data_IF_187294974472
#
_entry.id   IF_187294974472
#
_cell.length_a   1.000
_cell.length_b   1.000
_cell.length_c   1.000
_cell.angle_alpha   90.00
_cell.angle_beta   90.00
_cell.angle_gamma   90.00
#
_symmetry.space_group_name_H-M   'P 1'
#
loop_
_entity.id
_entity.type
_entity.pdbx_description
1 polymer ?
#
# COMPACT_ATOMS: atom_id res chain seq x y z
N UNK A 1 -3.88 13.07 -29.67
CA UNK A 1 -4.05 11.49 -29.78
C UNK A 1 -3.84 10.61 -28.33
N UNK A 2 -4.00 9.39 -28.58
CA UNK A 2 -4.39 8.64 -27.90
C UNK A 2 -2.62 7.84 -26.94
N UNK A 3 -2.89 7.39 -25.76
CA UNK A 3 -1.69 7.06 -25.43
C UNK A 3 -1.18 5.65 -26.49
N UNK A 4 0.11 5.05 -25.82
CA UNK A 4 -0.35 3.54 -26.41
C UNK A 4 -0.80 2.64 -25.73
N UNK A 5 -1.07 1.65 -25.51
CA UNK A 5 -1.72 0.44 -24.68
C UNK A 5 -0.82 0.31 -23.30
N UNK A 6 -0.01 0.46 -23.48
CA UNK A 6 1.57 0.20 -22.39
C UNK A 6 1.30 1.90 -21.45
N UNK A 7 0.63 3.20 -21.79
CA UNK A 7 1.02 4.22 -21.18
C UNK A 7 1.94 4.72 -21.65
N UNK A 8 2.58 5.60 -21.05
CA UNK A 8 3.61 6.71 -21.84
C UNK A 8 4.78 6.02 -21.19
N UNK A 9 5.84 5.98 -21.45
CA UNK A 9 7.31 5.03 -21.40
C UNK A 9 8.06 5.65 -20.17
N UNK A 10 8.15 7.16 -20.51
CA UNK A 10 8.92 7.70 -19.39
C UNK A 10 8.33 8.38 -18.06
N UNK A 11 7.16 8.14 -17.63
CA UNK A 11 6.44 7.75 -16.72
C UNK A 11 6.35 6.50 -16.35
N UNK A 12 6.51 5.49 -17.00
CA UNK A 12 6.39 3.83 -16.59
C UNK A 12 8.41 3.68 -15.88
N UNK A 13 9.22 4.58 -16.67
CA UNK A 13 10.61 4.37 -16.57
C UNK A 13 10.49 5.06 -15.30
N UNK A 14 10.55 6.39 -14.79
CA UNK A 14 10.47 7.02 -13.72
C UNK A 14 9.95 6.46 -12.66
N UNK A 15 8.94 5.90 -12.74
CA UNK A 15 8.35 4.56 -11.72
C UNK A 15 9.39 3.68 -11.16
N UNK A 16 10.03 3.05 -12.09
CA UNK A 16 10.72 2.25 -11.58
C UNK A 16 12.11 2.73 -11.12
N UNK A 17 12.55 3.88 -11.81
CA UNK A 17 13.60 4.06 -10.96
C UNK A 17 13.69 4.68 -9.39
N UNK A 18 12.35 5.14 -9.31
CA UNK A 18 12.30 5.40 -7.99
C UNK A 18 11.60 4.18 -7.07
N UNK A 19 10.83 3.39 -7.78
CA UNK A 19 10.91 2.35 -7.04
C UNK A 19 11.54 1.28 -6.46
N UNK A 20 12.52 1.02 -7.52
CA UNK A 20 13.57 -0.02 -7.53
C UNK A 20 15.47 0.50 -7.44
N UNK A 21 15.14 2.10 -7.45
CA UNK A 21 16.84 2.55 -7.53
C UNK A 21 17.76 2.09 -8.61
N UNK A 22 18.44 3.53 -9.01
CA UNK A 22 19.49 3.62 -10.44
C UNK A 22 20.25 2.90 -10.40
N UNK A 23 20.84 1.98 -9.41
CA UNK A 23 21.38 1.33 -9.14
C UNK A 23 21.46 -0.13 -8.99
N UNK A 24 20.21 -0.85 -9.45
CA UNK A 24 19.55 -2.10 -9.18
C UNK A 24 19.65 -2.21 -10.90
N UNK A 25 20.09 -3.93 -10.67
CA UNK A 25 20.52 -4.68 -11.91
C UNK A 25 19.05 -4.89 -13.11
N UNK A 26 17.79 -5.06 -12.10
CA UNK A 26 16.69 -5.28 -12.61
C UNK A 26 16.32 -3.76 -13.84
N UNK A 27 16.74 -2.56 -13.19
CA UNK A 27 16.68 -0.95 -13.74
C UNK A 27 17.49 -1.53 -14.94
N UNK A 28 19.08 -1.14 -14.47
CA UNK A 28 19.82 -1.08 -15.78
C UNK A 28 19.72 -1.73 -16.56
N UNK A 29 18.93 -3.65 -16.60
CA UNK A 29 19.24 -4.35 -17.27
C UNK A 29 18.04 -4.43 -18.13
N UNK A 30 16.94 -3.81 -18.11
CA UNK A 30 15.75 -4.06 -18.34
C UNK A 30 14.90 -4.92 -18.26
N UNK A 31 14.96 -5.65 -16.86
CA UNK A 31 14.60 -6.63 -16.64
C UNK A 31 13.07 -6.55 -16.18
N UNK A 32 12.12 -6.00 -16.45
CA UNK A 32 10.67 -5.48 -15.79
C UNK A 32 9.84 -5.30 -16.91
N UNK A 33 8.57 -5.02 -17.23
CA UNK A 33 7.41 -4.68 -17.89
C UNK A 33 6.91 -3.97 -16.37
N UNK A 34 6.13 -2.18 -16.79
CA UNK A 34 5.47 -1.36 -16.22
C UNK A 34 4.58 -1.04 -17.43
N UNK A 35 3.21 -1.41 -16.43
CA UNK A 35 2.17 -0.82 -17.38
C UNK A 35 1.33 0.29 -16.66
N UNK A 36 1.40 1.38 -17.32
CA UNK A 36 0.38 2.48 -16.79
C UNK A 36 -1.19 1.65 -16.43
N UNK A 37 -1.13 2.31 -14.81
CA UNK A 37 -3.11 1.44 -14.85
C UNK A 37 -3.63 2.48 -14.14
N UNK A 38 -5.15 2.13 -13.68
CA UNK A 38 -5.53 3.41 -13.19
C UNK A 38 -6.24 3.67 -11.87
N UNK A 39 -5.13 4.21 -11.36
CA UNK A 39 -5.05 4.13 -9.37
C UNK A 39 -4.58 3.13 -9.16
N UNK A 40 -4.46 2.84 -7.66
CA UNK A 40 -4.23 1.78 -7.18
C UNK A 40 -5.10 0.25 -7.08
N UNK A 41 -5.98 0.73 -6.88
CA UNK A 41 -7.52 0.04 -6.92
C UNK A 41 -7.75 -1.20 -8.42
N UNK A 42 -7.10 -0.32 -9.82
CA UNK A 42 -7.23 -1.11 -10.63
C UNK A 42 -5.79 -1.95 -11.17
N UNK A 43 -4.34 -1.25 -10.62
CA UNK A 43 -3.82 -2.66 -10.65
C UNK A 43 -3.89 -3.50 -9.95
N UNK A 44 -4.48 -3.80 -8.84
CA UNK A 44 -5.22 -5.19 -8.35
C UNK A 44 -5.62 -5.77 -9.05
N UNK A 45 -6.82 -5.33 -9.68
CA UNK A 45 -7.58 -5.74 -10.86
C UNK A 45 -6.69 -6.24 -12.34
N UNK A 46 -5.61 -5.74 -12.31
CA UNK A 46 -4.76 -6.28 -13.50
C UNK A 46 -3.94 -7.73 -13.07
N UNK A 47 -3.57 -7.39 -11.55
CA UNK A 47 -2.93 -8.97 -11.11
C UNK A 47 -4.00 -9.97 -11.11
N UNK A 48 -5.06 -9.59 -11.08
CA UNK A 48 -5.85 -10.63 -10.32
C UNK A 48 -6.53 -11.68 -11.94
N UNK A 49 -6.57 -10.01 -13.08
CA UNK A 49 -6.53 -11.20 -14.23
C UNK A 49 -5.54 -11.80 -14.93
N UNK A 50 -4.15 -11.46 -14.41
CA UNK A 50 -2.94 -12.10 -14.91
C UNK A 50 -2.70 -13.30 -14.09
N UNK A 51 -3.35 -13.51 -12.62
CA UNK A 51 -3.11 -14.39 -11.82
C UNK A 51 -4.61 -15.75 -12.13
N UNK A 52 -5.50 -15.39 -12.93
CA UNK A 52 -6.46 -15.84 -13.14
C UNK A 52 -6.44 -16.52 -14.60
N UNK A 53 -5.45 -16.15 -15.24
CA UNK A 53 -5.04 -16.28 -16.95
C UNK A 53 -3.67 -17.37 -16.75
N UNK A 54 -3.20 -16.87 -15.78
CA UNK A 54 -1.75 -17.95 -15.52
C UNK A 54 -1.54 -19.18 -14.83
N UNK A 55 -2.07 -18.67 -13.71
CA UNK A 55 -2.24 -19.98 -12.45
C UNK A 55 -3.55 -20.53 -12.57
N UNK A 56 -3.38 -21.58 -12.52
CA UNK A 56 -4.11 -22.82 -12.60
C UNK A 56 -4.18 -23.18 -11.11
N UNK A 57 -5.06 -22.34 -10.58
CA UNK A 57 -5.86 -23.17 -9.42
C UNK A 57 -6.35 -24.57 -9.38
N UNK A 58 -5.65 -25.53 -8.21
CA UNK A 58 -5.77 -26.67 -8.57
C UNK A 58 -7.22 -26.84 -8.13
N UNK A 59 -8.22 -27.53 -8.92
CA UNK A 59 -10.19 -27.71 -8.61
C UNK A 59 -10.43 -27.93 -7.05
N UNK A 60 -9.13 -29.25 -6.99
CA UNK A 60 -9.28 -29.65 -5.40
C UNK A 60 -9.06 -28.80 -4.10
N UNK A 61 -8.41 -27.54 -4.16
CA UNK A 61 -7.81 -26.50 -3.35
C UNK A 61 -8.90 -25.68 -3.42
N UNK A 62 -10.08 -25.69 -2.19
CA UNK A 62 -10.38 -24.19 -1.89
C UNK A 62 -10.04 -23.14 -2.17
N UNK A 63 -10.43 -21.93 -2.88
CA UNK A 63 -9.76 -20.86 -2.76
C UNK A 63 -9.93 -20.26 -1.80
N UNK A 64 -8.95 -20.96 -0.66
CA UNK A 64 -9.02 -20.33 0.88
C UNK A 64 -9.10 -18.34 0.94
N UNK A 65 -9.88 -18.16 1.69
CA UNK A 65 -10.09 -16.90 1.99
C UNK A 65 -9.29 -16.52 3.14
N UNK A 66 -7.76 -16.57 3.44
CA UNK A 66 -7.78 -16.27 4.89
C UNK A 66 -7.89 -15.13 4.87
N UNK A 67 -8.51 -14.75 6.43
CA UNK A 67 -8.65 -13.03 6.50
C UNK A 67 -7.62 -12.97 7.87
N UNK A 68 -7.04 -12.08 7.68
CA UNK A 68 -5.51 -11.67 8.96
C UNK A 68 -6.84 -10.73 9.72
N UNK A 69 -6.04 -10.34 11.02
CA UNK A 69 -6.38 -10.37 11.84
C UNK A 69 -6.94 -8.96 12.25
N UNK A 70 -6.12 -8.50 11.07
CA UNK A 70 -6.53 -6.99 11.32
C UNK A 70 -7.19 -5.76 9.91
N UNK A 71 -8.78 -5.38 10.00
CA UNK A 71 -8.93 -4.93 8.91
C UNK A 71 -8.46 -4.63 7.76
N UNK A 72 -8.65 -4.66 6.21
CA UNK A 72 -7.27 -4.35 5.05
C UNK A 72 -8.93 -3.65 5.28
N UNK A 73 -8.20 -2.24 3.92
CA UNK A 73 -8.53 -1.28 3.39
C UNK A 73 -10.39 -2.30 2.71
N UNK A 74 -11.74 -1.68 2.65
CA UNK A 74 -12.66 -2.16 2.10
C UNK A 74 -12.61 -2.14 0.78
N UNK A 75 -11.78 -1.73 -0.40
CA UNK A 75 -11.83 -1.08 -1.50
C UNK A 75 -10.83 -2.59 -2.27
N UNK A 76 -9.74 -2.94 -0.99
CA UNK A 76 -9.56 -4.23 -1.82
C UNK A 76 -10.17 -5.40 -1.59
N UNK A 77 -11.32 -5.40 -0.83
CA UNK A 77 -12.80 -6.82 -0.84
C UNK A 77 -13.16 -6.22 -2.22
N UNK A 78 -13.54 -4.86 -2.60
CA UNK A 78 -14.63 -4.55 -3.36
C UNK A 78 -13.94 -4.72 -5.03
N UNK A 79 -13.03 -4.71 -5.23
CA UNK A 79 -12.30 -5.21 -6.57
C UNK A 79 -12.41 -6.10 -6.45
N UNK A 80 -12.23 -7.30 -5.40
CA UNK A 80 -12.30 -8.94 -5.72
C UNK A 80 -13.95 -9.38 -6.00
N UNK A 81 -14.66 -8.57 -5.41
CA UNK A 81 -16.38 -9.52 -5.72
C UNK A 81 -17.53 -7.95 -6.01
N UNK A 82 -17.52 -7.88 -7.16
CA UNK A 82 -18.32 -6.35 -7.05
C UNK A 82 -19.90 -7.09 -7.54
N UNK A 83 -19.93 -8.86 -7.33
CA UNK A 83 -21.83 -8.77 -7.85
C UNK A 83 -21.68 -10.34 -6.96
N UNK A 84 -21.13 -10.34 -5.87
CA UNK A 84 -21.14 -11.69 -5.17
C UNK A 84 -21.10 -13.02 -5.51
N UNK A 85 -20.88 -13.05 -7.09
CA UNK A 85 -20.77 -13.95 -8.03
C UNK A 85 -19.70 -14.54 -8.56
N UNK A 86 -18.15 -14.33 -8.54
CA UNK A 86 -17.56 -15.70 -8.41
C UNK A 86 -16.49 -15.85 -7.60
N UNK A 87 -16.23 -17.34 -7.48
CA UNK A 87 -14.82 -17.74 -6.68
C UNK A 87 -13.83 -17.11 -7.66
N UNK A 88 -12.96 -16.14 -6.75
CA UNK A 88 -11.38 -15.41 -7.08
C UNK A 88 -10.59 -16.01 -5.62
N UNK A 89 -9.48 -15.96 -6.32
CA UNK A 89 -7.84 -15.99 -5.76
C UNK A 89 -7.77 -14.73 -4.71
N UNK A 90 -8.39 -14.86 -3.44
CA UNK A 90 -8.11 -13.78 -2.91
C UNK A 90 -7.12 -13.90 -1.34
N UNK A 91 -5.71 -12.95 -1.80
CA UNK A 91 -4.77 -12.59 -1.26
C UNK A 91 -5.28 -12.13 0.54
N UNK A 92 -4.47 -12.55 1.12
CA UNK A 92 -3.81 -11.90 2.74
C UNK A 92 -3.41 -10.38 2.29
N UNK A 93 -3.67 -9.87 3.38
CA UNK A 93 -2.73 -8.62 3.83
C UNK A 93 -2.54 -8.82 4.92
N UNK A 94 -0.61 -8.82 4.76
CA UNK A 94 0.00 -8.91 6.11
C UNK A 94 0.26 -7.80 6.99
N UNK A 95 -0.44 -7.54 7.86
CA UNK A 95 -0.83 -6.20 8.77
C UNK A 95 -0.40 -6.76 9.92
N UNK A 96 0.18 -5.97 10.72
CA UNK A 96 0.58 -5.48 12.07
C UNK A 96 0.97 -6.51 13.22
N UNK A 97 0.59 -7.67 12.71
CA UNK A 97 1.30 -9.19 13.84
C UNK A 97 2.52 -9.80 13.21
N UNK A 98 3.50 -9.80 13.28
CA UNK A 98 4.41 -10.63 12.56
C UNK A 98 4.74 -12.17 13.01
N UNK A 99 4.38 -12.71 14.17
CA UNK A 99 4.21 -13.56 14.27
C UNK A 99 2.89 -14.61 13.90
N UNK A 100 1.59 -13.90 13.61
CA UNK A 100 0.74 -14.35 12.94
C UNK A 100 0.66 -14.67 11.27
N UNK A 101 1.78 -13.36 10.99
CA UNK A 101 1.57 -13.35 9.81
C UNK A 101 2.81 -14.44 9.10
N UNK A 102 3.85 -14.62 9.86
CA UNK A 102 4.85 -16.22 9.26
C UNK A 102 3.61 -17.21 9.44
N UNK A 103 3.33 -17.27 10.68
CA UNK A 103 2.26 -18.95 10.80
C UNK A 103 1.51 -19.23 9.24
N UNK A 104 0.52 -17.71 9.10
CA UNK A 104 -0.29 -17.46 8.26
C UNK A 104 0.41 -17.94 6.63
N UNK A 105 1.00 -17.29 6.41
CA UNK A 105 1.82 -17.59 4.83
C UNK A 105 2.70 -19.07 5.16
N UNK A 106 2.94 -19.40 6.13
CA UNK A 106 3.54 -21.19 6.12
C UNK A 106 2.62 -21.75 6.24
N UNK A 107 1.13 -21.78 6.45
CA UNK A 107 -0.04 -22.83 6.32
C UNK A 107 -0.93 -22.09 4.94
N UNK A 108 -0.63 -21.14 4.07
CA UNK A 108 -0.97 -20.72 3.02
C UNK A 108 -1.10 -21.84 1.85
N UNK A 109 -1.67 -22.21 1.55
CA UNK A 109 -2.42 -23.31 -0.04
C UNK A 109 -1.62 -22.66 -1.00
N UNK A 110 -2.15 -21.68 -0.71
CA UNK A 110 -1.72 -20.28 -2.29
C UNK A 110 -0.64 -20.04 -2.35
N UNK A 111 0.20 -20.29 -3.58
CA UNK A 111 1.60 -19.58 -3.59
C UNK A 111 1.46 -18.18 -4.37
N UNK A 112 0.64 -17.18 -3.96
CA UNK A 112 0.91 -15.63 -3.94
C UNK A 112 0.41 -15.16 -2.65
N UNK A 113 0.98 -13.83 -2.90
CA UNK A 113 0.40 -12.87 -1.41
C UNK A 113 0.37 -11.63 -2.22
N UNK A 114 -0.19 -10.36 -1.22
CA UNK A 114 -0.13 -9.41 -1.42
C UNK A 114 0.44 -8.51 0.09
N UNK A 115 1.53 -8.03 0.18
CA UNK A 115 1.96 -7.05 1.06
C UNK A 115 2.29 -5.80 0.50
N UNK A 116 1.98 -5.28 2.06
CA UNK A 116 2.19 -3.33 1.99
C UNK A 116 3.56 -2.87 2.54
N UNK A 117 4.08 -2.22 1.28
CA UNK A 117 5.52 -1.75 1.32
C UNK A 117 5.61 -1.29 2.46
N UNK A 118 4.89 -0.04 2.85
CA UNK A 118 5.29 0.65 3.97
C UNK A 118 3.77 1.36 4.40
N UNK A 119 3.31 2.05 5.26
CA UNK A 119 2.27 2.41 5.89
C UNK A 119 1.01 1.81 5.79
N UNK A 120 1.17 0.77 6.18
CA UNK A 120 -0.14 -0.29 6.50
C UNK A 120 -1.17 0.22 6.40
N UNK A 121 -2.29 0.20 5.38
CA UNK A 121 -3.51 1.09 6.00
C UNK A 121 -4.26 -0.59 6.08
N UNK A 122 -5.55 0.13 7.26
CA UNK A 122 -5.82 1.28 8.33
C UNK A 122 -4.73 1.21 9.23
N UNK A 123 -3.25 0.31 9.56
CA UNK A 123 -2.90 -0.22 11.07
C UNK A 123 -1.76 1.10 11.20
N UNK A 124 -1.60 1.63 9.99
CA UNK A 124 0.15 2.32 9.93
C UNK A 124 1.26 1.63 10.93
N UNK A 125 1.11 0.34 10.28
CA UNK A 125 2.47 -0.54 11.36
C UNK A 125 2.66 -1.19 9.74
N UNK A 126 4.31 -1.21 10.09
CA UNK A 126 5.04 -1.71 9.16
C UNK A 126 6.32 -2.95 9.94
N UNK A 127 6.74 -3.81 9.23
CA UNK A 127 7.39 -4.73 9.63
C UNK A 127 9.00 -3.98 9.75
N UNK A 128 9.81 -4.22 10.54
CA UNK A 128 11.85 -3.96 10.63
C UNK A 128 12.03 -5.23 9.27
N UNK A 129 13.17 -4.22 9.22
CA UNK A 129 14.30 -5.06 8.26
C UNK A 129 14.13 -6.15 8.35
N UNK A 130 14.40 -6.81 10.02
CA UNK A 130 15.05 -7.54 10.13
C UNK A 130 13.49 -8.52 9.84
N UNK A 131 12.70 -8.42 10.35
CA UNK A 131 10.94 -9.18 10.28
C UNK A 131 11.14 -9.03 9.02
N UNK A 132 11.05 -8.23 7.95
CA UNK A 132 10.90 -8.23 6.24
C UNK A 132 11.98 -9.77 5.72
N UNK A 133 13.07 -9.84 6.25
CA UNK A 133 14.30 -10.65 5.87
C UNK A 133 13.85 -12.48 6.33
N UNK A 134 13.06 -12.25 7.31
CA UNK A 134 12.23 -13.93 7.98
C UNK A 134 11.14 -13.97 7.09
N UNK A 135 10.29 -13.02 6.67
CA UNK A 135 8.85 -13.29 5.83
C UNK A 135 9.96 -13.38 4.25
N UNK A 136 10.69 -12.96 3.84
CA UNK A 136 11.74 -13.35 2.55
C UNK A 136 11.57 -15.07 2.57
N UNK A 137 12.48 -15.47 3.80
CA UNK A 137 12.63 -16.72 4.08
C UNK A 137 11.79 -17.21 3.59
N UNK A 138 10.22 -17.23 4.60
CA UNK A 138 8.88 -18.29 4.45
C UNK A 138 8.90 -17.89 2.80
N UNK A 139 8.54 -16.65 2.19
CA UNK A 139 7.49 -16.15 0.94
C UNK A 139 8.34 -17.63 -0.07
N UNK A 140 10.15 -17.55 0.09
CA UNK A 140 10.63 -18.28 -1.15
C UNK A 140 10.38 -19.60 -1.02
N UNK A 141 9.77 -20.37 0.35
CA UNK A 141 9.73 -21.74 0.46
C UNK A 141 8.04 -22.55 0.10
N UNK A 142 7.76 -21.58 -0.22
CA UNK A 142 5.78 -21.49 -0.50
C UNK A 142 5.19 -20.45 -1.57
N UNK A 143 5.53 -19.66 -2.05
CA UNK A 143 5.29 -18.43 -2.68
C UNK A 143 6.39 -18.30 -3.92
N UNK A 144 4.90 -18.27 -4.94
CA UNK A 144 5.88 -18.37 -6.31
C UNK A 144 5.64 -16.59 -6.89
N UNK A 145 4.82 -15.75 -5.94
CA UNK A 145 4.74 -14.43 -6.39
C UNK A 145 4.46 -13.16 -5.58
N UNK A 146 4.82 -12.71 -5.29
CA UNK A 146 4.73 -11.46 -3.95
C UNK A 146 4.20 -10.55 -5.36
N UNK A 147 3.10 -9.76 -4.69
CA UNK A 147 2.45 -8.22 -4.88
C UNK A 147 2.85 -7.37 -3.81
N UNK A 148 3.52 -6.20 -4.51
CA UNK A 148 3.46 -4.96 -3.44
C UNK A 148 2.48 -4.02 -3.62
N UNK A 149 1.64 -3.62 -3.12
CA UNK A 149 0.98 -2.54 -2.57
C UNK A 149 1.26 -0.90 -1.96
N UNK A 150 2.00 -0.11 -3.02
CA UNK A 150 2.88 0.62 -2.94
C UNK A 150 2.06 1.78 -2.82
N UNK A 151 1.65 2.36 -1.68
CA UNK A 151 0.42 3.59 -1.75
C UNK A 151 1.35 4.87 -1.05
N UNK A 152 2.16 4.62 -0.24
CA UNK A 152 2.37 5.74 0.54
C UNK A 152 3.85 6.11 -0.13
N UNK A 153 4.79 5.77 -0.78
CA UNK A 153 6.38 5.54 -1.25
C UNK A 153 6.37 7.35 -0.96
N UNK A 154 7.75 7.51 0.10
CA UNK A 154 7.86 9.30 0.39
C UNK A 154 6.99 9.68 1.02
N UNK A 155 5.90 9.27 1.42
CA UNK A 155 4.87 9.98 1.98
C UNK A 155 4.88 9.54 3.40
N UNK A 156 5.35 7.84 3.44
CA UNK A 156 5.49 7.38 4.67
C UNK A 156 6.48 8.02 5.72
N UNK A 157 7.40 7.65 5.30
CA UNK A 157 8.80 7.83 6.40
C UNK A 157 9.72 9.71 5.69
N UNK A 158 9.00 9.98 4.32
CA UNK A 158 9.79 11.36 4.35
C UNK A 158 11.06 10.71 3.23
N UNK A 159 11.68 9.32 2.96
CA UNK A 159 12.58 8.74 2.36
C UNK A 159 12.06 7.44 1.95
N UNK A 160 11.46 8.34 -0.29
CA UNK A 160 10.80 7.00 -0.86
C UNK A 160 11.97 5.71 -1.36
N UNK A 161 13.24 6.29 -0.85
CA UNK A 161 14.14 4.96 -0.65
C UNK A 161 13.55 4.01 0.21
N UNK A 162 13.93 4.44 1.88
CA UNK A 162 13.30 3.55 3.05
C UNK A 162 11.70 3.01 2.78
N UNK A 163 10.92 3.57 2.26
CA UNK A 163 9.75 3.52 1.93
C UNK A 163 9.31 2.34 0.65
N UNK A 164 10.48 1.96 0.33
CA UNK A 164 10.27 1.19 -1.33
C UNK A 164 11.17 0.11 -1.21
N UNK A 165 12.44 0.70 -1.44
CA UNK A 165 13.91 0.07 -1.97
C UNK A 165 13.96 -0.77 -0.95
N UNK A 166 14.33 -0.50 0.62
CA UNK A 166 14.78 -1.50 0.93
C UNK A 166 14.15 -2.78 1.11
N UNK A 167 12.52 -2.75 1.10
CA UNK A 167 11.96 -3.91 1.15
C UNK A 167 11.38 -4.45 -0.14
N UNK A 168 11.23 -4.38 -1.26
CA UNK A 168 11.57 -4.66 -2.31
C UNK A 168 12.28 -4.80 -3.24
N UNK A 169 13.58 -4.49 -2.94
CA UNK A 169 14.76 -4.82 -4.06
C UNK A 169 15.71 -6.12 -2.96
N UNK A 170 16.52 -5.32 -1.71
CA UNK A 170 17.31 -6.07 -1.32
C UNK A 170 16.60 -7.23 -0.65
N UNK A 171 16.03 -7.67 -0.38
CA UNK A 171 14.84 -8.45 0.74
C UNK A 171 14.39 -9.69 -0.37
N UNK A 172 13.29 -9.25 -1.18
CA UNK A 172 12.94 -10.03 -2.25
C UNK A 172 13.64 -10.34 -3.59
N UNK A 173 13.63 -8.98 -4.06
CA UNK A 173 14.68 -9.46 -5.48
C UNK A 173 15.71 -10.03 -5.55
N UNK A 174 16.83 -9.90 -4.72
CA UNK A 174 17.81 -10.64 -4.71
C UNK A 174 17.78 -11.80 -4.19
N UNK A 175 16.61 -12.53 -3.03
CA UNK A 175 16.53 -13.47 -2.85
C UNK A 175 15.77 -14.68 -4.41
N UNK A 176 15.37 -13.87 -5.19
CA UNK A 176 15.28 -14.68 -6.53
C UNK A 176 13.55 -14.90 -6.20
N UNK A 177 13.05 -14.21 -5.91
CA UNK A 177 11.40 -13.74 -5.46
C UNK A 177 10.72 -13.27 -6.80
N UNK A 178 10.36 -14.08 -7.27
CA UNK A 178 9.09 -13.19 -8.50
C UNK A 178 8.52 -12.08 -7.44
N UNK A 179 8.46 -10.99 -8.12
CA UNK A 179 7.82 -9.88 -7.53
C UNK A 179 6.94 -8.66 -8.78
N UNK A 180 6.05 -8.61 -8.30
CA UNK A 180 5.25 -7.38 -9.07
C UNK A 180 4.91 -6.17 -7.99
N UNK A 181 5.19 -5.20 -8.77
CA UNK A 181 4.75 -3.49 -8.21
C UNK A 181 3.43 -3.10 -8.28
N UNK A 182 2.43 -2.70 -7.17
CA UNK A 182 1.41 -1.94 -7.81
C UNK A 182 1.04 -0.29 -6.99
N UNK A 183 2.10 0.47 -7.55
CA UNK A 183 1.86 1.44 -6.83
C UNK A 183 0.38 2.37 -7.12
N UNK A 184 -0.24 3.73 -6.24
CA UNK A 184 -0.94 4.49 -6.05
C UNK A 184 -0.71 5.77 -6.37
N UNK A 185 -0.98 6.57 -6.86
CA UNK A 185 -0.36 7.75 -7.07
C UNK A 185 -0.88 9.29 -6.26
N UNK A 186 -2.16 8.52 -5.30
CA UNK A 186 -3.15 9.46 -4.81
C UNK A 186 -2.23 10.28 -4.07
N UNK A 187 -1.59 9.62 -3.17
CA UNK A 187 -1.74 10.15 -1.83
C UNK A 187 -0.37 11.10 -1.65
N UNK A 188 0.60 9.87 -2.01
CA UNK A 188 2.32 10.50 -2.21
C UNK A 188 2.42 11.75 -3.15
N UNK A 189 1.25 12.11 -4.13
CA UNK A 189 1.27 13.20 -5.00
C UNK A 189 0.02 14.37 -4.64
N UNK A 190 -0.66 13.73 -3.74
CA UNK A 190 -2.10 14.01 -4.01
C UNK A 190 -2.90 14.43 -5.24
N UNK A 191 -2.39 13.57 -6.27
CA UNK A 191 -3.35 13.62 -7.05
C UNK A 191 -4.90 12.20 -6.90
N UNK A 192 -5.20 12.72 -5.91
CA UNK A 192 -6.46 11.80 -5.67
C UNK A 192 -7.46 11.34 -6.84
N UNK A 193 -8.22 12.40 -7.32
CA UNK A 193 -8.98 12.40 -8.80
C UNK A 193 -8.72 12.02 -9.52
N UNK A 194 -7.50 12.16 -10.07
CA UNK A 194 -6.65 11.78 -11.10
C UNK A 194 -6.33 10.38 -11.22
N UNK A 195 -6.62 9.25 -11.96
CA UNK A 195 -6.48 7.87 -11.43
C UNK A 195 -5.15 7.56 -12.34
N UNK A 196 -3.80 7.73 -11.55
CA UNK A 196 -2.40 7.45 -11.85
C UNK A 196 -1.69 6.32 -10.84
N UNK A 197 -1.41 5.44 -11.68
CA UNK A 197 -0.95 4.22 -11.03
C UNK A 197 -0.35 3.59 -12.11
N UNK A 198 0.52 2.61 -11.89
CA UNK A 198 1.24 1.67 -12.70
C UNK A 198 1.08 0.12 -11.81
N UNK A 199 1.33 -1.39 -13.06
CA UNK A 199 1.53 -2.54 -12.85
C UNK A 199 2.46 -2.61 -12.89
N UNK A 200 3.88 -2.81 -12.28
CA UNK A 200 5.30 -3.35 -13.00
C UNK A 200 5.32 -5.09 -12.25
N UNK A 201 5.68 -5.61 -13.21
CA UNK A 201 5.99 -7.11 -13.41
C UNK A 201 7.96 -7.15 -13.25
N UNK A 202 8.57 -7.82 -12.20
CA UNK A 202 9.92 -7.99 -11.92
C UNK A 202 10.18 -9.64 -12.79
N UNK A 203 11.01 -9.64 -14.42
CA UNK A 203 11.38 -10.30 -14.80
C UNK A 203 12.41 -10.91 -14.83
N UNK A 204 13.00 -12.18 -15.48
CA UNK A 204 14.43 -13.06 -15.16
C UNK A 204 14.96 -12.03 -16.22
N UNK A 205 14.97 -11.78 -17.70
CA UNK A 205 15.27 -11.54 -18.51
C UNK A 205 14.10 -10.77 -19.58
N UNK A 206 15.21 -10.34 -20.35
CA UNK A 206 14.51 -9.06 -21.30
C UNK A 206 13.26 -10.01 -22.54
N UNK A 207 13.81 -11.63 -22.90
CA UNK A 207 12.60 -12.19 -23.11
C UNK A 207 11.44 -12.68 -22.61
N UNK A 208 11.54 -12.62 -21.30
CA UNK A 208 10.42 -12.83 -20.44
C UNK A 208 9.74 -11.46 -20.37
N UNK A 209 10.53 -10.19 -20.19
CA UNK A 209 9.35 -9.26 -19.74
C UNK A 209 8.97 -8.98 -21.42
N UNK A 210 9.36 -8.93 -23.05
CA UNK A 210 8.49 -9.04 -23.77
C UNK A 210 7.13 -9.69 -24.10
N UNK A 211 7.52 -10.95 -23.47
CA UNK A 211 6.26 -11.87 -23.60
C UNK A 211 5.02 -11.20 -22.68
N UNK A 212 5.85 -11.18 -21.40
CA UNK A 212 4.58 -10.55 -20.35
C UNK A 212 3.97 -9.21 -20.25
N UNK A 213 4.87 -8.77 -20.86
CA UNK A 213 4.10 -7.45 -21.63
C UNK A 213 3.02 -7.65 -22.69
N UNK A 214 3.20 -8.48 -23.97
CA UNK A 214 2.39 -8.60 -24.77
C UNK A 214 1.10 -9.13 -24.17
N UNK A 215 0.97 -10.48 -22.87
CA UNK A 215 0.28 -10.69 -21.98
C UNK A 215 -0.21 -9.58 -21.69
N UNK A 216 0.04 -8.61 -20.77
CA UNK A 216 -0.61 -7.62 -19.66
C UNK A 216 -1.28 -7.11 -21.39
N UNK A 217 -0.50 -6.44 -22.55
CA UNK A 217 -1.78 -5.49 -23.66
C UNK A 217 -2.99 -6.32 -23.68
N UNK A 218 -3.16 -7.79 -23.72
CA UNK A 218 -4.37 -8.45 -24.10
C UNK A 218 -5.08 -8.34 -22.86
N UNK A 219 -4.41 -8.43 -21.11
CA UNK A 219 -5.84 -8.15 -20.48
C UNK A 219 -6.63 -7.61 -20.09
N UNK A 220 -5.54 -6.16 -20.46
CA UNK A 220 -5.94 -5.07 -20.10
C UNK A 220 -7.09 -4.15 -20.99
N UNK A 221 -6.56 -4.41 -22.29
CA UNK A 221 -7.47 -3.61 -23.30
C UNK A 221 -9.19 -4.18 -22.95
N UNK A 222 -9.64 -5.06 -22.87
CA UNK A 222 -11.02 -5.38 -22.44
C UNK A 222 -11.25 -4.39 -21.20
N UNK A 223 -10.33 -4.09 -20.42
CA UNK A 223 -10.74 -2.95 -19.04
C UNK A 223 -10.29 -1.94 -19.41
N UNK A 224 -9.57 -1.12 -20.32
CA UNK A 224 -9.81 0.07 -20.84
C UNK A 224 -8.83 0.13 -21.99
N UNK A 225 -8.56 0.54 -23.11
CA UNK A 225 -8.21 0.30 -24.19
C UNK A 225 -6.61 1.11 -23.97
N UNK A 226 -6.86 2.38 -23.46
CA UNK A 226 -5.47 2.90 -23.07
C UNK A 226 -5.54 3.67 -21.82
N UNK A 227 -4.85 4.28 -21.73
CA UNK A 227 -4.68 4.98 -19.78
C UNK A 227 -5.03 5.94 -19.85
N UNK A 228 -5.29 7.05 -18.54
CA UNK A 228 -5.79 7.98 -18.73
C UNK A 228 -4.86 9.10 -19.06
N UNK A 229 -4.72 10.21 -19.71
CA UNK A 229 -3.20 11.51 -19.87
C UNK A 229 -3.02 12.46 -18.44
N UNK A 230 -4.19 12.76 -17.71
CA UNK A 230 -4.13 13.54 -16.95
C UNK A 230 -3.53 13.99 -16.02
N UNK A 231 -3.60 13.06 -15.16
CA UNK A 231 -2.77 13.02 -14.11
C UNK A 231 -1.14 12.67 -14.04
N UNK A 232 -0.79 12.31 -15.16
CA UNK A 232 0.72 10.82 -15.63
C UNK A 232 1.77 12.42 -16.30
N UNK A 233 1.70 13.52 -16.61
CA UNK A 233 2.30 14.53 -16.82
C UNK A 233 2.77 15.26 -15.25
N UNK A 234 1.91 15.35 -14.69
CA UNK A 234 1.56 15.79 -13.44
C UNK A 234 2.84 15.27 -12.40
N UNK A 235 2.39 13.51 -12.34
CA UNK A 235 3.03 12.57 -11.47
C UNK A 235 4.67 12.75 -11.90
N UNK A 236 5.18 12.51 -13.34
CA UNK A 236 6.14 12.29 -13.87
C UNK A 236 6.99 13.65 -13.84
N UNK A 237 6.23 14.98 -13.50
CA UNK A 237 7.31 16.19 -13.26
C UNK A 237 7.26 15.63 -11.42
N UNK A 238 6.41 15.19 -10.80
CA UNK A 238 6.92 15.19 -9.29
C UNK A 238 8.00 14.20 -9.12
N UNK A 239 7.77 13.28 -10.05
CA UNK A 239 8.97 12.14 -9.60
C UNK A 239 10.07 12.53 -9.88
N UNK A 240 10.34 13.15 -11.18
CA UNK A 240 11.83 13.36 -11.66
C UNK A 240 12.20 14.99 -11.31
N UNK A 241 11.09 15.82 -10.70
CA UNK A 241 11.70 16.94 -10.17
C UNK A 241 12.57 16.99 -8.33
N UNK A 242 13.60 16.81 -8.45
CA UNK A 242 14.60 16.59 -6.96
C UNK A 242 13.78 17.55 -6.09
N UNK A 243 13.33 18.94 -6.21
CA UNK A 243 12.39 20.12 -5.59
C UNK A 243 10.93 20.11 -5.32
N UNK A 244 10.19 18.63 -5.91
CA UNK A 244 8.61 17.96 -5.88
C UNK A 244 8.96 17.15 -4.96
N UNK A 245 9.87 15.82 -5.04
CA UNK A 245 10.55 15.27 -4.05
C UNK A 245 10.94 15.66 -3.07
N UNK A 246 11.34 16.74 -2.73
CA UNK A 246 11.63 17.37 -1.51
C UNK A 246 10.04 18.08 -0.24
N UNK A 247 9.26 18.21 -1.32
CA UNK A 247 8.14 18.58 -0.98
C UNK A 247 7.36 17.44 -0.73
N UNK A 248 7.59 16.29 -1.10
CA UNK A 248 6.73 15.11 -0.58
C UNK A 248 7.49 14.58 0.68
N UNK A 249 8.91 14.60 0.76
CA UNK A 249 9.49 14.64 1.84
C UNK A 249 8.97 15.29 2.85
N UNK A 250 8.56 16.70 2.76
CA UNK A 250 7.91 17.55 3.73
C UNK A 250 6.73 17.35 4.29
N UNK A 251 5.88 16.43 3.39
CA UNK A 251 4.46 16.20 4.02
C UNK A 251 4.76 15.47 4.84
N UNK A 252 5.85 14.30 4.37
CA UNK A 252 5.82 12.90 5.10
C UNK A 252 6.31 13.32 6.70
N UNK A 253 6.89 14.57 6.49
CA UNK A 253 7.54 15.07 8.25
C UNK A 253 6.40 15.42 8.87
N UNK A 254 5.73 16.47 8.30
CA UNK A 254 4.51 16.82 8.62
C UNK A 254 3.66 16.52 9.32
N UNK A 255 3.32 14.63 9.06
CA UNK A 255 2.75 13.87 9.56
C UNK A 255 2.98 13.11 10.50
N UNK A 256 4.44 13.23 10.55
CA UNK A 256 5.14 12.63 11.38
C UNK A 256 4.96 13.59 13.32
N UNK A 257 5.14 14.81 12.34
CA UNK A 257 4.95 16.19 13.63
C UNK A 257 3.36 15.97 14.32
N UNK A 258 2.48 15.70 13.17
CA UNK A 258 1.31 15.92 13.92
C UNK A 258 0.76 14.58 14.71
N UNK A 259 1.41 13.44 14.44
CA UNK A 259 1.07 12.30 15.42
C UNK A 259 2.05 12.39 16.78
N UNK A 260 2.97 13.56 16.78
CA UNK A 260 4.20 13.72 17.64
C UNK A 260 3.57 14.52 18.61
N UNK A 261 2.66 15.70 18.28
CA UNK A 261 1.94 17.02 18.60
C UNK A 261 0.43 16.22 19.36
N UNK A 262 0.02 15.43 18.63
CA UNK A 262 -1.63 14.44 19.03
C UNK A 262 -1.34 14.17 20.61
N UNK A 263 0.11 13.04 20.54
CA UNK A 263 0.51 12.42 21.73
C UNK A 263 0.82 13.51 22.98
N UNK A 264 1.33 14.34 22.43
CA UNK A 264 1.82 15.52 23.40
C UNK A 264 0.34 15.97 23.88
N UNK A 265 -0.58 16.26 23.11
CA UNK A 265 -1.85 16.78 23.98
C UNK A 265 -2.47 15.98 24.92
N UNK A 266 -3.00 14.70 24.06
CA UNK A 266 -3.70 13.51 24.78
C UNK A 266 -3.20 13.26 26.19
N UNK A 267 -1.63 13.08 26.25
CA UNK A 267 -1.02 13.34 27.54
C UNK A 267 -0.85 14.39 28.37
N UNK A 268 -1.12 15.80 28.04
CA UNK A 268 -1.32 16.77 28.67
C UNK A 268 -3.22 16.81 29.36
N UNK A 269 -4.03 16.40 28.51
CA UNK A 269 -5.50 16.04 28.84
C UNK A 269 -5.31 14.92 30.26
N UNK A 270 -4.31 14.43 30.07
CA UNK A 270 -5.04 13.08 31.05
C UNK A 270 -4.94 11.84 30.51
N UNK A 271 -4.82 11.56 29.72
CA UNK A 271 -4.99 10.23 29.09
C UNK A 271 -3.70 9.35 29.25
N UNK A 272 -4.44 7.74 29.74
CA UNK A 272 -2.82 7.20 29.94
C UNK A 272 -1.90 6.74 29.22
N UNK A 273 -0.82 7.00 30.20
CA UNK A 273 0.66 6.64 29.52
C UNK A 273 0.53 5.53 27.88
N UNK A 274 -0.15 4.71 27.71
CA UNK A 274 -0.53 3.67 26.67
C UNK A 274 -0.92 4.36 25.47
N UNK A 275 -0.13 5.40 24.90
CA UNK A 275 -0.14 5.86 23.52
C UNK A 275 0.85 6.20 22.60
N UNK A 276 1.99 5.51 22.73
CA UNK A 276 3.27 5.01 22.12
C UNK A 276 3.03 4.48 21.25
N UNK A 277 1.72 3.54 21.25
CA UNK A 277 1.54 3.06 19.73
C UNK A 277 1.00 4.15 18.63
N UNK A 278 0.79 5.34 19.12
CA UNK A 278 0.09 5.95 18.18
C UNK A 278 1.44 6.40 17.55
N UNK A 279 2.73 6.88 18.27
CA UNK A 279 3.89 7.55 17.44
C UNK A 279 4.64 6.39 16.89
N UNK A 280 4.83 5.38 17.03
CA UNK A 280 5.65 4.25 16.90
C UNK A 280 4.84 3.79 15.12
N UNK A 281 4.20 4.53 14.83
CA UNK A 281 3.16 4.24 13.54
C UNK A 281 3.40 5.32 12.26
N UNK A 282 3.35 4.41 11.30
CA UNK A 282 4.17 5.33 9.89
C UNK A 282 2.68 5.91 8.67
N UNK A 283 2.56 6.76 8.44
CA UNK A 283 1.65 7.53 7.35
C UNK A 283 0.63 8.08 8.46
N UNK A 284 -0.48 7.95 7.17
CA UNK A 284 -1.55 8.82 7.56
C UNK A 284 -2.84 8.66 8.46
N UNK A 285 -3.17 7.04 8.76
CA UNK A 285 -3.45 6.28 9.49
C UNK A 285 -3.37 6.04 10.64
N UNK A 286 -3.94 6.08 12.06
CA UNK A 286 -3.32 4.93 12.78
C UNK A 286 -4.87 4.25 13.29
N UNK A 287 -4.40 2.87 13.92
CA UNK A 287 -5.55 2.31 14.76
C UNK A 287 -5.23 2.36 16.12
N UNK A 288 -6.66 1.76 16.67
CA UNK A 288 -7.07 1.57 18.02
C UNK A 288 -6.76 2.30 19.31
N UNK A 289 -7.46 2.40 19.77
CA UNK A 289 -7.71 3.06 21.06
C UNK A 289 -9.20 3.27 22.20
N UNK A 290 -9.83 3.30 20.67
CA UNK A 290 -11.66 3.37 20.91
C UNK A 290 -12.82 2.46 20.71
N UNK A 291 -13.28 2.09 21.56
CA UNK A 291 -14.25 1.18 21.17
C UNK A 291 -15.01 1.86 20.30
N UNK A 292 -16.22 1.27 19.46
CA UNK A 292 -17.52 1.70 18.86
C UNK A 292 -18.47 2.55 19.61
N UNK A 293 -18.67 2.35 21.07
CA UNK A 293 -19.16 3.54 21.63
C UNK A 293 -18.82 4.51 22.24
N UNK A 294 -17.50 4.68 22.07
CA UNK A 294 -16.77 6.00 22.47
C UNK A 294 -16.52 6.88 20.96
N UNK A 295 -16.32 6.28 20.14
CA UNK A 295 -16.66 6.49 18.92
C UNK A 295 -17.97 7.19 18.37
N UNK A 296 -18.85 6.53 18.84
CA UNK A 296 -20.33 7.06 18.50
C UNK A 296 -20.45 8.37 19.90
N UNK A 297 -20.09 8.21 21.17
CA UNK A 297 -20.21 9.58 21.86
C UNK A 297 -19.31 10.51 20.92
N UNK A 298 -18.30 10.33 20.57
CA UNK A 298 -17.37 11.79 19.75
C UNK A 298 -18.26 12.50 18.89
N UNK A 299 -19.25 11.33 17.79
CA UNK A 299 -19.85 11.90 17.14
C UNK A 299 -20.43 12.70 17.68
N UNK A 300 -21.55 12.47 18.42
CA UNK A 300 -22.63 12.93 19.03
C UNK A 300 -22.28 13.89 20.01
N UNK A 301 -21.72 13.92 20.75
CA UNK A 301 -21.34 14.83 22.15
C UNK A 301 -20.11 15.72 21.20
N UNK A 302 -19.18 15.48 20.60
CA UNK A 302 -17.97 16.16 20.09
C UNK A 302 -17.71 16.27 18.38
N UNK A 303 -18.80 16.49 17.80
CA UNK A 303 -18.81 16.27 15.86
C UNK A 303 -17.72 15.97 15.77
N UNK A 304 -17.01 14.71 16.13
CA UNK A 304 -15.60 14.38 15.52
C UNK A 304 -15.95 13.13 14.86
N UNK A 305 -15.68 13.14 13.68
CA UNK A 305 -16.40 11.94 13.28
C UNK A 305 -14.61 10.88 11.93
N UNK A 306 -15.06 9.57 12.74
CA UNK A 306 -13.95 8.88 12.48
C UNK A 306 -14.22 7.30 12.10
N UNK A 307 -13.83 6.33 11.88
CA UNK A 307 -14.35 5.21 11.29
C UNK A 307 -14.95 4.25 12.26
N UNK A 308 -15.93 3.84 12.34
CA UNK A 308 -16.27 3.02 13.58
C UNK A 308 -15.48 2.01 14.64
N UNK A 309 -14.53 1.35 13.89
CA UNK A 309 -13.18 0.95 14.16
C UNK A 309 -12.08 1.86 14.88
N UNK A 310 -12.60 2.64 14.89
CA UNK A 310 -11.52 3.98 15.67
C UNK A 310 -10.35 4.10 14.68
N UNK A 311 -10.39 3.99 13.30
CA UNK A 311 -8.88 4.76 12.83
C UNK A 311 -9.23 6.43 12.45
N UNK A 312 -7.95 7.15 12.98
CA UNK A 312 -7.78 8.59 12.74
C UNK A 312 -6.99 8.73 12.00
N UNK A 313 -7.48 9.43 10.98
CA UNK A 313 -6.62 10.19 9.82
C UNK A 313 -6.38 11.52 10.30
N UNK A 314 -4.82 11.75 10.40
CA UNK A 314 -3.89 12.71 10.95
C UNK A 314 -3.73 13.95 10.06
N UNK A 315 -4.36 13.75 8.88
CA UNK A 315 -4.51 14.57 7.76
C UNK A 315 -5.53 15.96 7.86
N UNK A 316 -6.83 14.96 9.00
CA UNK A 316 -8.15 16.13 9.59
C UNK A 316 -7.47 16.69 10.49
N UNK A 317 -6.06 16.79 10.94
CA UNK A 317 -5.55 17.38 12.69
C UNK A 317 -4.82 18.36 12.13
N UNK A 318 -5.29 19.98 12.84
CA UNK A 318 -4.21 21.25 12.88
C UNK A 318 -3.84 21.45 14.03
N UNK A 319 -3.50 22.08 14.06
CA UNK A 319 -2.93 23.27 15.41
C UNK A 319 -4.19 23.74 16.02
N UNK A 320 -4.89 24.07 15.23
CA UNK A 320 -6.21 25.19 16.08
C UNK A 320 -7.10 23.84 16.73
N UNK A 321 -7.16 22.88 15.91
CA UNK A 321 -8.37 21.73 16.41
C UNK A 321 -7.83 20.49 17.43
N UNK A 322 -6.42 20.51 17.43
CA UNK A 322 -5.40 19.21 18.26
C UNK A 322 -6.17 19.38 19.60
N UNK A 323 -5.98 20.47 20.70
CA UNK A 323 -6.71 20.42 22.04
C UNK A 323 -8.04 19.74 21.71
N UNK A 324 -8.88 20.49 21.35
CA UNK A 324 -9.90 20.15 20.91
C UNK A 324 -10.03 18.67 21.10
N UNK A 325 -9.54 17.96 19.88
CA UNK A 325 -9.84 16.58 19.09
C UNK A 325 -8.84 15.49 20.74
N UNK A 326 -7.74 16.08 21.39
CA UNK A 326 -7.04 15.58 22.65
C UNK A 326 -8.33 15.64 23.72
N UNK A 327 -8.99 16.69 23.90
CA UNK A 327 -10.33 17.22 24.88
C UNK A 327 -11.39 15.83 24.81
N UNK A 328 -11.94 15.86 23.29
CA UNK A 328 -12.83 15.03 23.57
C UNK A 328 -12.39 13.66 23.48
N UNK A 329 -11.22 13.07 22.81
CA UNK A 329 -10.88 12.02 23.04
C UNK A 329 -10.62 11.40 24.64
N UNK A 330 -10.31 12.14 25.51
CA UNK A 330 -10.21 11.79 27.07
C UNK A 330 -11.69 11.72 27.72
N UNK A 331 -12.30 12.54 27.11
CA UNK A 331 -13.87 12.25 28.10
C UNK A 331 -14.72 11.09 27.43
N UNK A 332 -14.17 10.82 26.23
CA UNK A 332 -14.88 9.66 26.11
C UNK A 332 -14.33 8.28 26.34
N UNK A 333 -13.50 7.94 26.95
CA UNK A 333 -12.73 7.21 27.09
C UNK A 333 -12.00 7.26 28.63
N UNK A 334 -12.30 8.30 29.48
CA UNK A 334 -12.11 8.24 30.95
C UNK A 334 -13.26 7.35 31.61
N UNK A 335 -12.67 6.98 32.39
CA UNK A 335 -13.20 5.78 32.83
C UNK A 335 -14.35 6.24 34.11
N UNK A 336 -15.74 6.32 34.31
CA UNK A 336 -16.59 6.75 35.73
C UNK A 336 -16.37 6.47 36.55
#
# INVERSE_FOLDING_TARGET
EYLPIVGVAEFCKAFVELALGEKNEVFKSSQYVTKQAISGTRTLRIRDSLLQRFFKFSPNHPREIIHLSSGTLACTFMVIDPVGSYSQPIFLVFGCDFISTLEDISKMLQQNVLLHVCAHNPTGVDFHPEQWKEIATVVKKIIIFVFFGMAYQGFASGDGNKDAWDTCHFIFIEQGINVCLCPSYARNTGLYSEPVGTFTVVCKDTDEAKRVESQLKILTSPMYPNPPVSGIWIALIIMTSPDMLQEVTGMGHHITSMWTQLVSSLKKEGFPNYCQHITDRIGMFCFRGLKPEQVERLTKEFSTYMTKEGHISVAGVTLDNLGYLAHAIHQVTKVI
#
